data_IF_882442022237
#
_entry.id   IF_882442022237
#
_cell.length_a   1.000
_cell.length_b   1.000
_cell.length_c   1.000
_cell.angle_alpha   90.00
_cell.angle_beta   90.00
_cell.angle_gamma   90.00
#
_symmetry.space_group_name_H-M   'P 1'
#
loop_
_entity.id
_entity.type
_entity.pdbx_description
1 polymer ?
#
# COMPACT_ATOMS: atom_id res chain seq x y z
N UNK A 1 27.59 -2.58 -10.00
CA UNK A 1 26.95 -1.72 -10.86
C UNK A 1 25.74 -0.83 -10.18
N UNK A 2 26.07 0.02 -9.71
CA UNK A 2 25.52 1.32 -8.98
C UNK A 2 24.46 1.70 -10.08
N UNK A 3 22.80 2.17 -9.45
CA UNK A 3 21.84 2.61 -9.64
C UNK A 3 21.54 3.74 -8.62
N UNK A 4 21.62 4.97 -8.58
CA UNK A 4 21.56 5.78 -8.11
C UNK A 4 20.10 6.68 -7.40
N UNK A 5 19.94 6.75 -6.18
CA UNK A 5 18.72 7.61 -5.71
C UNK A 5 18.41 8.79 -6.07
N UNK A 6 17.00 8.91 -7.05
CA UNK A 6 16.68 10.25 -7.49
C UNK A 6 16.78 11.33 -6.16
N UNK A 7 17.15 12.41 -6.34
CA UNK A 7 16.95 13.12 -5.73
C UNK A 7 16.27 14.34 -6.64
N UNK A 8 14.73 14.97 -5.90
CA UNK A 8 14.64 16.02 -6.60
C UNK A 8 14.87 17.44 -6.12
N UNK A 9 15.71 17.67 -6.84
CA UNK A 9 16.22 18.78 -7.25
C UNK A 9 14.65 20.25 -7.58
N UNK A 10 14.69 21.07 -6.69
CA UNK A 10 14.09 22.50 -7.06
C UNK A 10 14.39 23.11 -7.84
N UNK A 11 14.08 23.50 -8.69
CA UNK A 11 13.98 25.08 -9.49
C UNK A 11 13.18 25.15 -10.95
N UNK A 12 12.61 25.72 -11.07
CA UNK A 12 12.26 27.02 -12.02
C UNK A 12 11.93 26.92 -13.33
N UNK A 13 10.99 27.00 -13.79
CA UNK A 13 10.49 27.21 -15.06
C UNK A 13 10.81 26.62 -16.58
N UNK A 14 9.62 27.08 -17.30
CA UNK A 14 9.35 27.01 -18.89
C UNK A 14 9.76 25.87 -19.50
N UNK A 15 8.50 25.53 -19.97
CA UNK A 15 8.41 24.68 -21.42
C UNK A 15 9.33 23.86 -22.11
N UNK A 16 8.92 22.18 -22.07
CA UNK A 16 8.87 21.54 -23.08
C UNK A 16 8.59 20.55 -22.85
N UNK A 17 6.69 20.18 -23.73
CA UNK A 17 6.06 18.74 -23.03
C UNK A 17 7.50 17.81 -23.46
N UNK A 18 8.31 17.04 -22.54
CA UNK A 18 8.71 15.80 -22.78
C UNK A 18 7.82 14.73 -22.41
N UNK A 19 7.38 13.91 -22.74
CA UNK A 19 6.86 12.42 -22.48
C UNK A 19 7.78 11.48 -22.01
N UNK A 20 7.42 11.67 -20.83
CA UNK A 20 8.53 11.07 -19.36
C UNK A 20 7.54 9.94 -19.03
N UNK A 21 7.75 8.68 -19.15
CA UNK A 21 7.31 7.55 -18.86
C UNK A 21 7.46 7.47 -17.30
N UNK A 22 6.41 7.97 -16.65
CA UNK A 22 6.91 7.79 -15.14
C UNK A 22 6.10 6.44 -14.45
N UNK A 23 6.18 5.91 -14.36
CA UNK A 23 5.64 4.99 -13.30
C UNK A 23 5.97 4.91 -11.92
N UNK A 24 5.24 5.51 -10.68
CA UNK A 24 5.64 5.52 -9.35
C UNK A 24 5.48 4.86 -8.72
N UNK A 25 6.21 4.55 -7.80
CA UNK A 25 6.33 3.16 -7.21
C UNK A 25 5.45 3.45 -5.63
N UNK A 26 5.03 4.89 -5.09
CA UNK A 26 4.45 5.29 -4.67
C UNK A 26 3.73 6.44 -4.64
N UNK A 27 2.25 6.48 -4.68
CA UNK A 27 1.63 7.94 -5.11
C UNK A 27 0.64 8.31 -4.58
N UNK A 28 -0.26 9.14 -4.59
CA UNK A 28 -1.13 9.35 -4.25
C UNK A 28 -2.20 9.27 -5.79
N UNK A 29 -3.27 8.96 -5.71
CA UNK A 29 -4.46 8.88 -6.85
C UNK A 29 -4.74 10.42 -7.35
N UNK A 30 -4.65 11.09 -6.63
CA UNK A 30 -4.22 13.05 -7.04
C UNK A 30 -3.48 13.28 -8.26
N UNK A 31 -2.17 12.39 -8.22
CA UNK A 31 -1.47 12.96 -9.23
C UNK A 31 -1.79 11.83 -10.80
N UNK A 32 -2.41 10.87 -10.45
CA UNK A 32 -2.82 10.55 -12.30
C UNK A 32 -3.96 11.28 -12.00
N UNK A 33 -4.88 11.87 -11.22
CA UNK A 33 -5.84 12.96 -11.44
C UNK A 33 -5.27 13.87 -12.40
N UNK A 34 -4.12 14.80 -12.30
CA UNK A 34 -3.94 15.59 -12.70
C UNK A 34 -2.73 15.32 -13.96
N UNK A 35 -2.44 14.25 -14.26
CA UNK A 35 -1.95 13.73 -15.42
C UNK A 35 -0.58 14.26 -15.05
N UNK A 36 -0.16 14.14 -14.14
CA UNK A 36 1.14 14.43 -14.00
C UNK A 36 2.26 13.22 -14.13
N UNK A 37 1.61 11.96 -13.79
CA UNK A 37 2.00 10.50 -13.91
C UNK A 37 1.34 10.07 -14.49
N UNK A 38 1.51 8.77 -15.74
CA UNK A 38 0.98 7.93 -16.61
C UNK A 38 0.39 7.01 -15.74
N UNK A 39 0.64 6.21 -14.85
CA UNK A 39 0.49 5.08 -13.48
C UNK A 39 1.15 5.29 -12.84
N UNK A 40 0.00 4.50 -11.67
CA UNK A 40 0.47 4.48 -10.21
C UNK A 40 0.31 2.92 -10.12
N UNK A 41 1.16 2.86 -8.76
CA UNK A 41 0.58 1.55 -8.38
C UNK A 41 0.07 2.23 -6.98
N UNK A 42 -1.23 2.10 -6.49
CA UNK A 42 -2.03 1.97 -5.69
C UNK A 42 -2.25 0.85 -4.65
N UNK A 43 -2.17 1.18 -3.10
CA UNK A 43 -2.78 0.09 -2.27
C UNK A 43 -4.38 0.56 -1.68
N UNK A 44 -5.40 0.04 -2.11
CA UNK A 44 -6.78 0.38 -1.53
C UNK A 44 -6.84 0.01 -0.18
N UNK A 45 -6.57 0.66 0.89
CA UNK A 45 -6.51 0.40 2.42
C UNK A 45 -7.89 -0.02 3.21
N UNK A 46 -8.38 -0.87 3.46
CA UNK A 46 -10.02 -1.09 3.49
C UNK A 46 -10.16 -0.11 4.64
N UNK A 47 -11.79 0.28 4.97
CA UNK A 47 -12.19 0.00 3.93
C UNK A 47 -12.71 0.28 2.58
N UNK A 48 -12.70 -0.36 1.64
CA UNK A 48 -12.60 0.02 0.20
C UNK A 48 -13.05 1.45 -0.49
N UNK A 49 -12.16 2.60 -0.51
CA UNK A 49 -12.35 3.35 -0.90
C UNK A 49 -12.41 3.42 -2.10
N UNK A 50 -14.32 4.35 -2.68
CA UNK A 50 -14.07 4.97 -4.22
C UNK A 50 -12.68 5.22 -4.92
N UNK A 51 -12.23 4.91 -5.98
CA UNK A 51 -11.31 5.75 -7.33
C UNK A 51 -11.86 7.25 -7.26
N UNK A 52 -11.60 8.03 -6.97
CA UNK A 52 -11.69 9.56 -7.55
C UNK A 52 -12.35 9.07 -9.46
N UNK A 53 -13.09 10.03 -9.11
CA UNK A 53 -13.83 10.03 -10.76
C UNK A 53 -12.49 10.43 -11.88
N UNK A 54 -12.45 9.60 -12.95
CA UNK A 54 -11.65 9.68 -14.19
C UNK A 54 -10.70 9.19 -14.18
N UNK A 55 -10.60 7.55 -13.27
CA UNK A 55 -8.95 7.17 -13.08
C UNK A 55 -9.88 5.66 -13.26
N UNK A 56 -9.19 5.07 -13.98
CA UNK A 56 -9.22 3.50 -14.17
C UNK A 56 -8.11 2.40 -13.03
N UNK A 57 -8.94 1.49 -12.93
CA UNK A 57 -7.55 -0.05 -12.26
C UNK A 57 -7.60 -1.36 -12.35
N UNK A 58 -6.74 -1.98 -12.52
CA UNK A 58 -6.44 -2.90 -12.79
C UNK A 58 -6.14 -3.38 -11.33
N UNK A 59 -6.74 -4.14 -10.72
CA UNK A 59 -6.10 -5.41 -9.60
C UNK A 59 -5.34 -5.93 -10.11
N UNK A 60 -4.14 -5.80 -9.55
CA UNK A 60 -2.84 -6.90 -10.13
C UNK A 60 -2.65 -8.02 -8.69
N UNK A 61 -2.72 -8.16 -7.33
CA UNK A 61 -2.50 -8.33 -6.40
C UNK A 61 -2.87 -8.07 -4.98
N UNK A 62 -3.59 -9.08 -4.22
CA UNK A 62 -3.50 -8.88 -2.76
C UNK A 62 -2.15 -8.93 -1.51
N UNK A 63 -2.19 -8.58 -0.23
CA UNK A 63 -1.39 -8.43 0.23
C UNK A 63 -1.92 -8.25 1.71
N UNK A 64 -1.27 -9.00 2.70
CA UNK A 64 -1.90 -9.45 4.32
C UNK A 64 -1.30 -8.03 5.35
N UNK A 65 -2.49 -7.60 5.81
CA UNK A 65 -1.81 -6.95 7.28
C UNK A 65 -1.10 -7.76 7.60
N UNK A 66 0.10 -6.98 8.47
CA UNK A 66 0.81 -7.12 9.31
C UNK A 66 0.70 -6.20 10.35
N UNK A 67 0.78 -6.37 11.99
CA UNK A 67 0.86 -5.32 13.19
C UNK A 67 2.36 -5.36 13.12
N UNK A 68 2.86 -4.17 13.92
CA UNK A 68 4.18 -3.67 14.23
C UNK A 68 3.97 -3.55 15.39
N UNK A 69 5.31 -4.26 16.04
CA UNK A 69 5.42 -4.07 17.00
C UNK A 69 6.67 -4.08 18.08
N UNK A 70 7.00 -3.54 19.31
CA UNK A 70 8.37 -3.65 20.08
C UNK A 70 8.87 -5.10 20.35
N UNK A 71 9.72 -5.71 19.96
CA UNK A 71 10.47 -6.94 20.56
C UNK A 71 10.22 -7.66 21.62
N UNK A 72 9.78 -6.13 22.14
CA UNK A 72 9.44 -6.50 24.21
C UNK A 72 8.07 -6.80 24.47
N UNK A 73 7.01 -6.28 23.33
CA UNK A 73 5.74 -6.07 23.56
C UNK A 73 5.33 -7.96 23.73
N UNK A 74 4.34 -8.36 24.74
CA UNK A 74 4.03 -9.93 24.74
C UNK A 74 3.59 -10.32 23.22
N UNK A 75 2.90 -9.83 23.00
CA UNK A 75 2.41 -10.12 21.35
C UNK A 75 3.87 -10.67 20.04
N UNK A 76 4.91 -10.23 20.41
CA UNK A 76 6.02 -10.87 19.73
C UNK A 76 5.85 -11.88 19.85
N UNK A 77 6.00 -12.63 20.51
CA UNK A 77 6.14 -13.90 20.33
C UNK A 77 5.32 -14.84 20.18
N UNK A 78 4.26 -14.70 19.58
CA UNK A 78 2.73 -14.73 18.76
C UNK A 78 3.03 -14.80 17.17
N UNK A 79 2.74 -16.17 16.79
CA UNK A 79 2.93 -16.53 15.11
C UNK A 79 1.75 -15.64 14.58
N UNK A 80 0.92 -14.63 14.83
CA UNK A 80 -0.19 -14.40 14.44
C UNK A 80 -0.99 -13.61 15.15
N UNK A 81 -1.89 -12.47 15.07
CA UNK A 81 -2.96 -11.92 16.20
C UNK A 81 -4.23 -11.43 15.15
N UNK A 82 -5.30 -10.94 15.95
CA UNK A 82 -6.28 -10.93 15.67
C UNK A 82 -6.82 -8.93 16.09
N UNK A 83 -7.27 -8.37 14.97
CA UNK A 83 -7.66 -7.21 15.28
C UNK A 83 -8.44 -6.71 16.85
N UNK A 84 -8.69 -7.64 17.75
CA UNK A 84 -9.46 -7.64 18.48
C UNK A 84 -8.44 -7.61 19.82
N UNK A 85 -7.01 -8.16 19.34
CA UNK A 85 -6.24 -7.99 20.18
C UNK A 85 -5.04 -6.64 20.04
N UNK A 86 -5.32 -6.62 19.10
CA UNK A 86 -4.78 -4.94 18.69
C UNK A 86 -5.50 -3.21 18.89
N UNK A 87 -7.22 -3.88 19.63
CA UNK A 87 -7.90 -3.02 20.09
C UNK A 87 -7.55 -2.19 21.48
N UNK A 88 -6.52 -2.88 22.33
CA UNK A 88 -5.86 -2.06 23.19
C UNK A 88 -4.81 -1.43 23.47
N UNK A 89 -4.80 0.11 23.17
CA UNK A 89 -3.96 1.06 23.48
C UNK A 89 -3.98 1.53 21.87
N UNK A 90 -2.57 2.89 21.75
CA UNK A 90 -2.60 3.58 20.52
C UNK A 90 -2.00 2.95 19.29
N UNK A 91 -3.03 2.90 18.38
CA UNK A 91 -1.95 2.70 17.08
C UNK A 91 -1.55 4.23 16.09
N UNK A 92 -0.61 3.80 15.84
CA UNK A 92 0.43 4.91 14.85
C UNK A 92 -0.47 4.54 13.74
N UNK A 93 -0.47 5.63 12.91
CA UNK A 93 -1.44 5.60 11.46
C UNK A 93 -0.47 7.00 10.70
N UNK A 94 0.65 6.41 9.48
CA UNK A 94 1.28 7.23 8.95
C UNK A 94 0.20 8.19 8.14
N UNK A 95 0.38 9.36 8.04
CA UNK A 95 -0.30 10.22 7.16
C UNK A 95 0.05 10.52 5.94
N UNK A 96 0.89 9.95 5.25
CA UNK A 96 1.71 9.82 3.97
C UNK A 96 1.38 8.80 3.54
N UNK A 97 0.95 7.46 3.66
CA UNK A 97 0.22 6.50 3.81
C UNK A 97 -0.46 5.49 4.75
N UNK A 98 -1.36 6.06 4.64
CA UNK A 98 -2.15 5.79 5.67
C UNK A 98 -2.84 4.13 5.47
N UNK A 99 -2.32 3.29 6.43
CA UNK A 99 -2.59 1.47 5.56
C UNK A 99 -3.82 1.37 6.55
N UNK A 100 -3.91 1.75 8.17
CA UNK A 100 -5.22 1.39 8.85
C UNK A 100 -5.77 2.60 9.37
N UNK A 101 -6.79 2.54 8.94
CA UNK A 101 -7.95 3.62 9.82
C UNK A 101 -8.89 2.75 11.10
N UNK A 102 -9.63 3.82 11.46
CA UNK A 102 -10.34 3.14 12.89
C UNK A 102 -11.50 2.41 12.37
N UNK A 103 -11.74 2.49 11.05
CA UNK A 103 -12.75 1.58 9.97
C UNK A 103 -12.15 -0.20 10.20
N UNK A 104 -11.28 -0.44 10.52
CA UNK A 104 -10.73 -1.86 10.08
C UNK A 104 -11.34 -2.18 11.19
N UNK A 105 -11.53 -1.52 12.75
CA UNK A 105 -12.10 -2.36 13.89
C UNK A 105 -13.82 -2.07 13.31
N UNK A 106 -14.50 -1.79 12.96
CA UNK A 106 -15.67 -1.29 12.88
C UNK A 106 -16.94 -2.57 12.92
N UNK A 107 -15.87 -4.06 13.16
CA UNK A 107 -16.83 -5.27 13.12
C UNK A 107 -16.21 -6.00 14.72
N UNK A 108 -15.27 -5.00 15.00
CA UNK A 108 -14.88 -5.44 16.95
C UNK A 108 -15.97 -4.68 17.73
N UNK A 109 -15.61 -5.29 19.24
CA UNK A 109 -16.61 -4.52 19.94
C UNK A 109 -15.66 -3.08 20.56
N UNK A 110 -14.34 -3.07 20.06
CA UNK A 110 -13.91 -1.86 20.96
C UNK A 110 -12.82 -1.74 19.64
N UNK A 111 -12.54 0.10 19.92
CA UNK A 111 -11.46 0.49 18.84
C UNK A 111 -10.40 1.16 19.55
N UNK A 112 -9.73 0.53 18.45
CA UNK A 112 -8.15 1.43 19.39
C UNK A 112 -8.05 3.19 19.09
N UNK A 113 -7.55 4.15 20.42
CA UNK A 113 -7.15 5.56 20.18
C UNK A 113 -6.09 5.09 18.73
N UNK A 114 -6.28 6.26 17.31
CA UNK A 114 -5.03 6.58 16.89
C UNK A 114 -4.44 7.77 16.84
N UNK A 115 -2.96 7.44 16.75
CA UNK A 115 -2.34 8.78 16.66
C UNK A 115 -1.63 8.62 15.35
N UNK A 116 -2.16 10.23 14.50
CA UNK A 116 -1.27 10.38 13.06
C UNK A 116 0.04 10.91 13.64
N UNK A 117 0.90 10.35 12.56
CA UNK A 117 2.68 10.57 12.01
C UNK A 117 3.11 10.85 11.18
N UNK A 118 3.76 11.93 11.37
CA UNK A 118 4.02 12.70 9.75
C UNK A 118 4.46 11.49 8.54
N UNK A 119 5.57 10.90 9.08
CA UNK A 119 6.21 10.11 7.75
C UNK A 119 6.44 8.86 8.83
N UNK A 120 6.97 7.62 7.84
CA UNK A 120 7.46 6.31 8.44
C UNK A 120 8.40 6.05 9.22
N UNK A 121 9.53 7.28 9.33
CA UNK A 121 10.48 7.34 10.47
C UNK A 121 10.18 7.57 11.63
N UNK A 122 9.45 8.64 12.10
CA UNK A 122 8.46 8.97 13.13
C UNK A 122 7.64 7.31 13.52
N UNK A 123 6.92 6.88 12.47
CA UNK A 123 5.82 5.63 12.47
C UNK A 123 6.74 4.73 13.32
N UNK A 124 7.62 4.22 12.78
CA UNK A 124 9.21 3.08 13.21
C UNK A 124 9.13 4.11 14.65
N UNK A 125 9.88 4.92 14.86
CA UNK A 125 10.06 4.94 16.02
C UNK A 125 9.36 4.97 17.36
N UNK A 126 8.29 5.30 16.82
CA UNK A 126 7.05 4.85 18.26
C UNK A 126 6.93 3.82 17.92
N UNK A 127 7.06 2.81 17.47
CA UNK A 127 6.92 1.29 17.54
C UNK A 127 7.93 1.03 18.41
N UNK A 128 8.97 0.93 18.15
CA UNK A 128 10.31 0.77 18.67
C UNK A 128 10.32 1.06 20.19
N UNK A 129 10.70 2.28 20.49
CA UNK A 129 9.79 2.67 21.69
C UNK A 129 8.90 2.21 22.64
N UNK A 130 7.74 1.33 21.84
CA UNK A 130 6.70 0.55 22.48
C UNK A 130 5.65 2.04 23.29
N UNK A 131 5.94 2.81 22.87
CA UNK A 131 4.82 3.85 22.91
C UNK A 131 3.30 3.68 21.96
N UNK A 132 3.25 2.93 20.79
CA UNK A 132 1.91 2.48 19.74
C UNK A 132 2.50 1.28 19.47
N UNK A 133 1.59 0.75 18.59
CA UNK A 133 1.30 -0.24 17.54
C UNK A 133 1.38 0.32 16.37
N UNK A 134 1.73 -0.19 15.40
CA UNK A 134 1.37 0.21 13.55
C UNK A 134 0.91 -1.09 13.01
N UNK A 135 0.01 -0.61 12.00
CA UNK A 135 -0.62 -1.91 10.93
C UNK A 135 0.24 -1.28 9.70
N UNK A 136 0.25 -2.11 8.65
CA UNK A 136 0.56 -1.90 7.73
C UNK A 136 0.41 -3.01 6.43
N UNK A 137 1.23 -3.05 4.99
CA UNK A 137 1.06 -3.95 4.45
C UNK A 137 1.96 -5.28 4.46
N UNK A 138 2.03 -6.04 4.25
CA UNK A 138 3.32 -7.17 4.63
C UNK A 138 4.29 -6.67 3.61
N UNK A 139 4.11 -6.39 2.22
CA UNK A 139 5.32 -5.69 1.77
C UNK A 139 6.55 -4.85 1.90
N UNK A 140 5.82 -3.47 2.98
CA UNK A 140 6.47 -2.25 3.98
C UNK A 140 7.34 -3.15 4.49
N UNK A 141 7.22 -4.46 5.33
CA UNK A 141 8.37 -5.05 6.47
C UNK A 141 9.83 -5.22 5.59
N UNK A 142 9.76 -5.41 4.14
CA UNK A 142 11.00 -5.65 3.22
C UNK A 142 11.71 -4.09 3.29
N UNK A 143 11.31 -3.35 3.32
CA UNK A 143 11.41 -1.92 2.95
C UNK A 143 12.29 -1.03 4.07
N UNK A 144 11.43 -1.23 5.18
CA UNK A 144 11.77 -0.57 6.35
C UNK A 144 12.12 -1.31 7.40
N UNK A 145 13.40 -2.51 8.00
CA UNK A 145 13.28 -2.58 8.98
C UNK A 145 13.89 -2.48 10.15
N UNK A 146 13.44 -2.39 11.53
CA UNK A 146 14.31 -1.77 12.21
C UNK A 146 14.33 -3.39 13.46
N UNK A 147 15.52 -3.42 14.21
CA UNK A 147 15.86 -4.71 15.08
C UNK A 147 14.77 -5.01 16.23
N UNK A 148 14.56 -3.84 16.70
CA UNK A 148 13.86 -3.54 17.87
C UNK A 148 12.19 -3.58 17.18
N UNK A 149 11.61 -4.18 15.91
CA UNK A 149 10.58 -4.33 15.34
C UNK A 149 9.72 -5.70 14.87
N UNK A 150 8.69 -6.27 15.66
CA UNK A 150 8.47 -7.79 15.15
C UNK A 150 7.14 -7.62 14.58
N UNK A 151 7.29 -8.02 12.96
CA UNK A 151 5.76 -8.25 12.47
C UNK A 151 5.23 -9.02 12.01
N UNK A 152 4.08 -9.20 12.51
CA UNK A 152 3.05 -10.45 12.97
C UNK A 152 1.73 -9.97 11.90
N UNK A 153 1.49 -11.43 11.28
CA UNK A 153 0.35 -11.39 10.43
C UNK A 153 -1.07 -11.15 11.35
N UNK A 154 -2.04 -10.72 10.97
CA UNK A 154 -3.33 -9.99 11.37
C UNK A 154 -4.34 -11.21 10.68
N UNK A 155 -4.99 -11.83 11.23
CA UNK A 155 -5.53 -13.19 10.94
C UNK A 155 -6.84 -12.92 10.21
N UNK A 156 -7.51 -12.28 10.82
CA UNK A 156 -9.26 -11.83 10.77
C UNK A 156 -9.50 -10.24 9.99
N UNK A 157 -8.08 -9.46 9.37
CA UNK A 157 -7.92 -8.42 8.57
C UNK A 157 -8.20 -8.76 7.34
N UNK A 158 -9.12 -7.56 6.53
CA UNK A 158 -9.29 -7.74 5.20
C UNK A 158 -8.07 -7.69 4.63
N UNK A 159 -7.48 -8.42 3.40
CA UNK A 159 -6.38 -8.05 2.67
C UNK A 159 -6.18 -6.74 1.93
N UNK A 160 -5.42 -6.20 1.77
CA UNK A 160 -5.31 -4.73 1.06
C UNK A 160 -4.58 -4.97 -0.88
N UNK A 161 -5.78 -4.40 -1.15
CA UNK A 161 -5.57 -4.84 -3.11
C UNK A 161 -4.18 -3.67 -3.25
N UNK A 162 -3.49 -4.31 -4.22
CA UNK A 162 -2.50 -3.64 -4.48
C UNK A 162 -3.11 -3.24 -6.29
N UNK A 163 -2.97 -2.34 -7.31
CA UNK A 163 -3.92 -1.97 -8.25
C UNK A 163 -2.81 -1.14 -8.73
N UNK A 164 -2.65 -1.15 -10.30
CA UNK A 164 -2.43 -0.33 -11.25
C UNK A 164 -3.60 0.75 -11.38
N UNK A 165 -3.07 2.11 -11.25
CA UNK A 165 -4.29 3.15 -11.99
C UNK A 165 -3.51 3.91 -12.46
N UNK A 166 -4.67 4.49 -13.60
CA UNK A 166 -4.58 5.44 -14.48
C UNK A 166 -5.23 6.33 -14.67
N UNK A 167 -5.06 7.51 -15.59
CA UNK A 167 -5.95 8.25 -15.49
C UNK A 167 -7.10 7.92 -16.73
N UNK A 168 -8.28 7.67 -16.72
CA UNK A 168 -9.33 7.22 -18.00
C UNK A 168 -9.18 7.84 -19.83
N UNK A 169 -9.40 6.90 -20.33
CA UNK A 169 -9.04 6.83 -21.63
C UNK A 169 -9.08 8.28 -22.21
N UNK A 170 -9.91 9.27 -22.21
CA UNK A 170 -9.28 10.90 -22.77
C UNK A 170 -8.22 11.32 -22.41
N UNK A 171 -7.67 10.65 -21.50
CA UNK A 171 -5.88 11.45 -21.21
C UNK A 171 -4.85 10.28 -21.01
N UNK A 172 -5.44 9.11 -21.04
CA UNK A 172 -4.30 7.84 -20.84
C UNK A 172 -3.42 8.14 -21.53
N UNK A 173 -2.19 7.46 -21.62
CA UNK A 173 -0.98 7.32 -22.19
C UNK A 173 -1.75 6.11 -23.43
N UNK A 174 -0.95 6.32 -24.29
CA UNK A 174 -1.21 5.29 -25.34
C UNK A 174 -0.92 3.62 -24.74
N UNK A 175 0.19 3.65 -24.38
CA UNK A 175 0.88 2.43 -23.50
C UNK A 175 0.35 1.84 -22.28
N UNK A 176 -0.37 2.36 -21.84
CA UNK A 176 -1.10 2.25 -20.47
C UNK A 176 -1.72 0.58 -20.42
N UNK A 177 -2.02 0.42 -21.57
CA UNK A 177 -3.00 -1.20 -21.93
C UNK A 177 -1.41 -2.49 -21.81
N UNK A 178 -0.85 -2.42 -22.24
CA UNK A 178 0.23 -2.93 -23.18
C UNK A 178 1.28 -3.02 -21.26
N UNK A 179 1.44 -1.98 -20.70
CA UNK A 179 2.19 -1.74 -19.09
C UNK A 179 1.04 -2.23 -18.56
N UNK A 180 -0.05 -2.65 -18.10
CA UNK A 180 -1.05 -3.18 -17.67
C UNK A 180 -1.13 -4.59 -17.58
N UNK A 181 -1.49 -5.27 -19.14
CA UNK A 181 -1.56 -6.53 -19.15
C UNK A 181 0.30 -7.05 -18.85
N UNK A 182 1.63 -6.38 -19.53
CA UNK A 182 2.70 -6.59 -18.52
C UNK A 182 2.81 -7.15 -17.45
N UNK A 183 2.53 -5.84 -16.11
CA UNK A 183 1.85 -6.22 -14.53
C UNK A 183 1.37 -7.00 -14.17
N UNK A 184 0.38 -7.78 -15.02
CA UNK A 184 -0.91 -8.28 -14.77
C UNK A 184 -0.16 -9.92 -15.23
N UNK A 185 0.34 -10.19 -16.32
CA UNK A 185 1.48 -11.23 -16.59
C UNK A 185 2.70 -12.22 -15.35
N UNK A 186 3.53 -10.31 -15.25
CA UNK A 186 4.43 -10.46 -14.17
C UNK A 186 4.26 -10.47 -13.00
N UNK A 187 3.02 -10.19 -12.31
CA UNK A 187 2.52 -10.32 -10.58
C UNK A 187 1.96 -11.86 -11.06
N UNK A 188 1.31 -12.49 -11.54
CA UNK A 188 0.73 -13.85 -11.37
C UNK A 188 2.04 -14.42 -11.64
N UNK A 189 2.86 -14.45 -12.39
CA UNK A 189 4.36 -15.34 -12.69
C UNK A 189 4.96 -15.26 -10.92
N UNK A 190 5.14 -13.86 -10.65
CA UNK A 190 6.36 -13.78 -9.37
C UNK A 190 5.43 -13.92 -8.27
N UNK A 191 3.95 -14.32 -8.19
CA UNK A 191 3.32 -15.32 -7.18
C UNK A 191 3.47 -16.78 -6.83
N UNK A 192 3.96 -17.07 -8.02
CA UNK A 192 4.08 -18.42 -7.80
C UNK A 192 5.51 -19.00 -7.26
N UNK A 193 6.19 -17.70 -7.17
CA UNK A 193 7.85 -18.18 -6.82
C UNK A 193 8.34 -17.13 -5.95
N UNK A 194 7.36 -16.71 -5.09
CA UNK A 194 7.39 -15.96 -3.27
C UNK A 194 6.51 -15.17 -2.50
N UNK A 195 6.54 -15.18 -1.86
CA UNK A 195 5.90 -14.27 -0.61
C UNK A 195 6.34 -13.04 -0.72
N UNK A 196 5.21 -11.94 -0.64
CA UNK A 196 4.18 -11.86 -0.06
C UNK A 196 2.51 -11.71 -0.78
N UNK A 197 1.39 -12.00 -0.41
CA UNK A 197 0.58 -12.56 -1.15
C UNK A 197 -0.78 -12.50 -1.60
N UNK A 198 -1.27 -13.11 -2.70
CA UNK A 198 -2.85 -13.83 -3.22
C UNK A 198 -3.45 -13.39 -4.10
N UNK A 199 -4.01 -14.11 -4.90
CA UNK A 199 -4.34 -13.46 -6.32
C UNK A 199 -6.04 -12.98 -5.76
N UNK A 200 -7.10 -12.05 -6.67
CA UNK A 200 -8.19 -12.03 -7.18
C UNK A 200 -8.52 -12.40 -8.20
N UNK A 201 -9.39 -13.49 -8.15
CA UNK A 201 -10.16 -14.27 -8.81
C UNK A 201 -10.91 -13.44 -9.67
N UNK A 202 -11.25 -13.33 -11.00
CA UNK A 202 -11.53 -12.70 -12.07
C UNK A 202 -13.05 -13.43 -11.63
N UNK A 203 -14.01 -12.19 -11.02
CA UNK A 203 -15.44 -12.82 -11.29
C UNK A 203 -15.57 -12.47 -12.65
N UNK A 204 -16.18 -13.79 -13.22
CA UNK A 204 -16.48 -14.41 -14.56
C UNK A 204 -17.60 -12.82 -15.45
N UNK A 205 -17.33 -12.61 -16.04
CA UNK A 205 -17.65 -11.43 -17.27
C UNK A 205 -16.74 -11.30 -18.04
N UNK A 206 -16.28 -12.07 -19.03
CA UNK A 206 -15.77 -12.12 -20.33
C UNK A 206 -16.90 -12.25 -21.04
N UNK A 207 -17.34 -11.74 -21.84
CA UNK A 207 -18.47 -11.67 -22.52
C UNK A 207 -17.43 -11.28 -24.01
N UNK A 208 -16.81 -12.12 -24.96
CA UNK A 208 -16.71 -12.15 -26.72
C UNK A 208 -16.39 -13.78 -26.77
N UNK A 209 -16.95 -14.44 -27.34
CA UNK A 209 -16.76 -15.68 -28.58
C UNK A 209 -16.19 -17.19 -27.97
#
# INVERSE_FOLDING_TARGET
MAVTPCLCSRNGSAGTLSSSNTVARRTRSGRCATGAIDAALIRSSPPKRAIGPGLERLPLFTERLVVSVTSSDSRARQESVTLADLADGPVAVCATAPTATGELWSTTAHMPRTISVANTGEWLTRIAVGDAIGITAEATTHNHRAPEVVYLPIEDAPPVTVALTWPGQRRSHPQVGVVATCAQDYFTRLIDIGSPPRLLSTGADGQLA
#
